data_IF_616664582559
#
_entry.id   IF_616664582559
#
_cell.length_a   1.000
_cell.length_b   1.000
_cell.length_c   1.000
_cell.angle_alpha   90.00
_cell.angle_beta   90.00
_cell.angle_gamma   90.00
#
_symmetry.space_group_name_H-M   'P 1'
#
loop_
_entity.id
_entity.type
_entity.pdbx_description
1 polymer ?
#
# COMPACT_ATOMS: atom_id res chain seq x y z
N UNK A 1 -7.65 4.87 5.21
CA UNK A 1 -6.37 4.32 3.62
C UNK A 1 -7.54 2.91 3.58
N UNK A 2 -7.43 2.76 2.76
CA UNK A 2 -8.59 1.30 2.22
C UNK A 2 -8.07 0.48 0.86
N UNK A 3 -7.07 -0.16 0.50
CA UNK A 3 -6.49 -1.02 1.39
C UNK A 3 -5.84 0.02 2.35
N UNK A 4 -5.38 -0.48 3.91
CA UNK A 4 -4.35 0.59 4.73
C UNK A 4 -2.81 0.40 4.67
N UNK A 5 -2.39 0.98 4.70
CA UNK A 5 -0.69 0.94 4.77
C UNK A 5 -0.07 1.59 6.03
N UNK A 6 0.24 1.25 6.94
CA UNK A 6 0.86 -0.22 6.53
C UNK A 6 0.85 -1.51 7.15
N UNK A 7 -0.98 -1.85 7.37
CA UNK A 7 -0.85 -2.92 7.49
C UNK A 7 -1.48 -4.19 6.56
N UNK A 8 -1.70 -3.35 5.34
CA UNK A 8 -2.54 -4.32 3.68
C UNK A 8 -3.73 -4.94 4.76
N UNK A 9 -4.18 -4.41 5.25
CA UNK A 9 -5.99 -4.70 5.88
C UNK A 9 -6.71 -4.10 4.79
N UNK A 10 -8.30 -4.23 4.54
CA UNK A 10 -9.05 -3.43 4.17
C UNK A 10 -10.60 -3.68 4.90
N UNK A 11 -11.07 -2.59 4.48
CA UNK A 11 -12.49 -2.68 4.62
C UNK A 11 -13.40 -2.98 3.25
N UNK A 12 -13.74 -4.39 3.50
CA UNK A 12 -14.88 -4.70 2.84
C UNK A 12 -15.90 -3.33 1.96
N UNK A 13 -16.62 -3.89 0.71
CA UNK A 13 -17.50 -2.41 0.14
C UNK A 13 -18.70 -2.47 1.40
N UNK A 14 -19.37 -3.90 2.20
CA UNK A 14 -20.52 -3.28 3.15
C UNK A 14 -20.09 -2.67 4.25
N UNK A 15 -18.93 -3.16 4.88
CA UNK A 15 -18.22 -2.31 5.92
C UNK A 15 -17.99 -1.23 5.94
N UNK A 16 -17.48 -0.47 4.00
CA UNK A 16 -17.31 1.05 4.17
C UNK A 16 -18.86 1.78 4.04
N UNK A 17 -19.14 1.16 3.29
CA UNK A 17 -20.80 1.56 3.32
C UNK A 17 -21.21 1.97 4.59
N UNK A 18 -21.23 0.72 5.59
CA UNK A 18 -21.55 1.00 6.41
C UNK A 18 -21.18 2.54 7.84
N UNK A 19 -19.86 2.16 7.25
CA UNK A 19 -19.06 3.46 8.26
C UNK A 19 -19.21 4.68 7.71
N UNK A 20 -20.10 4.69 6.07
CA UNK A 20 -20.74 5.96 5.73
C UNK A 20 -22.08 6.65 6.38
N UNK A 21 -22.73 5.28 6.64
CA UNK A 21 -24.01 5.27 7.08
C UNK A 21 -24.24 5.78 8.44
N UNK A 22 -22.98 5.54 9.13
CA UNK A 22 -22.92 5.76 10.76
C UNK A 22 -22.57 7.17 11.01
N UNK A 23 -21.52 7.65 9.88
CA UNK A 23 -21.14 8.64 9.85
C UNK A 23 -22.34 10.07 10.12
N UNK A 24 -22.46 11.41 10.53
CA UNK A 24 -23.20 12.37 10.69
C UNK A 24 -22.69 13.18 9.52
N UNK A 25 -24.19 13.51 8.60
CA UNK A 25 -23.80 14.11 7.42
C UNK A 25 -23.10 15.53 7.57
N UNK A 26 -22.61 15.97 8.34
CA UNK A 26 -21.40 17.36 8.52
C UNK A 26 -19.92 16.52 8.93
N UNK A 27 -19.97 15.44 8.63
CA UNK A 27 -18.26 15.26 8.29
C UNK A 27 -18.03 14.23 7.03
N UNK A 28 -17.17 15.18 6.73
CA UNK A 28 -16.53 14.83 5.66
C UNK A 28 -15.74 13.01 5.67
N UNK A 29 -15.74 12.55 4.97
CA UNK A 29 -15.49 10.83 4.75
C UNK A 29 -14.19 11.22 3.69
N UNK A 30 -13.07 11.45 4.08
CA UNK A 30 -12.36 11.22 2.68
C UNK A 30 -11.30 9.66 2.53
N UNK A 31 -11.61 8.72 1.61
CA UNK A 31 -10.71 8.04 1.64
C UNK A 31 -10.00 7.23 0.67
N UNK A 32 -8.87 7.09 1.19
CA UNK A 32 -7.85 6.90 0.64
C UNK A 32 -7.10 5.96 -0.27
N UNK A 33 -7.43 5.92 -1.51
CA UNK A 33 -7.52 4.70 -2.32
C UNK A 33 -6.37 4.63 -3.46
N UNK A 34 -5.41 4.87 -2.47
CA UNK A 34 -4.02 4.46 -3.21
C UNK A 34 -3.49 3.16 -3.68
N UNK A 35 -4.13 2.24 -3.08
CA UNK A 35 -3.87 0.85 -3.59
C UNK A 35 -5.01 0.34 -4.03
N UNK A 36 -5.82 0.77 -4.68
CA UNK A 36 -7.22 0.26 -4.89
C UNK A 36 -6.66 -0.68 -6.49
N UNK A 37 -6.12 0.04 -7.21
CA UNK A 37 -5.74 -0.92 -8.45
C UNK A 37 -4.76 -2.23 -8.00
N UNK A 38 -4.50 -2.67 -7.34
CA UNK A 38 -3.71 -3.69 -6.57
C UNK A 38 -4.97 -5.03 -6.17
N UNK A 39 -6.29 -4.52 -6.34
CA UNK A 39 -7.32 -5.26 -5.27
C UNK A 39 -8.43 -5.70 -6.67
N UNK A 40 -7.80 -7.47 -5.72
CA UNK A 40 -9.04 -8.03 -6.97
C UNK A 40 -9.55 -9.00 -6.37
N UNK A 41 -9.84 -9.08 -4.78
CA UNK A 41 -11.09 -9.44 -3.71
C UNK A 41 -12.30 -9.40 -4.78
N UNK A 42 -13.13 -9.91 -4.84
CA UNK A 42 -14.87 -9.71 -4.45
C UNK A 42 -14.98 -8.61 -3.86
N UNK A 43 -15.30 -8.32 -2.66
CA UNK A 43 -16.02 -7.76 -1.65
C UNK A 43 -15.24 -6.54 -1.36
N UNK A 44 -14.14 -6.41 -2.11
CA UNK A 44 -13.66 -5.36 -1.97
C UNK A 44 -14.60 -3.95 -3.34
N UNK A 45 -14.70 -2.96 -2.95
CA UNK A 45 -14.66 -1.82 -3.82
C UNK A 45 -14.26 -0.57 -3.84
N UNK A 46 -14.00 0.47 -4.42
CA UNK A 46 -13.15 1.78 -4.71
C UNK A 46 -13.98 2.27 -3.89
N UNK A 47 -13.65 3.43 -3.35
CA UNK A 47 -14.68 4.72 -2.86
C UNK A 47 -15.05 4.80 -3.97
N UNK A 48 -14.29 5.25 -4.94
CA UNK A 48 -14.82 6.26 -6.33
C UNK A 48 -16.28 5.37 -7.05
N UNK A 49 -16.26 3.92 -7.14
CA UNK A 49 -17.09 3.00 -7.22
C UNK A 49 -18.26 3.22 -6.13
N UNK A 50 -18.45 2.98 -4.56
CA UNK A 50 -19.58 3.46 -3.83
C UNK A 50 -20.10 4.55 -4.15
N UNK A 51 -19.07 5.76 -3.91
CA UNK A 51 -19.60 6.96 -3.67
C UNK A 51 -19.61 8.30 -4.36
N UNK A 52 -19.24 8.01 -5.51
CA UNK A 52 -19.24 9.12 -6.55
C UNK A 52 -20.17 10.16 -6.63
N UNK A 53 -21.20 9.97 -6.31
CA UNK A 53 -22.60 10.64 -6.29
C UNK A 53 -23.13 11.52 -4.75
N UNK A 54 -21.91 11.41 -3.60
CA UNK A 54 -22.45 11.36 -2.06
C UNK A 54 -21.32 13.23 -2.10
N UNK A 55 -21.94 13.92 -1.47
CA UNK A 55 -21.78 15.63 -1.67
C UNK A 55 -20.74 15.77 -0.28
N UNK A 56 -20.46 14.87 0.44
CA UNK A 56 -19.81 14.37 2.07
C UNK A 56 -18.38 13.30 1.82
N UNK A 57 -18.27 12.59 0.62
CA UNK A 57 -17.10 11.70 0.26
C UNK A 57 -16.07 12.53 -0.58
N UNK A 58 -15.14 12.21 0.05
CA UNK A 58 -13.61 12.39 -0.93
C UNK A 58 -12.93 11.06 -1.73
N UNK A 59 -12.30 11.33 -2.52
CA UNK A 59 -11.21 10.35 -2.82
C UNK A 59 -10.52 10.88 -2.84
N UNK A 60 -9.12 10.26 -2.93
CA UNK A 60 -8.14 10.29 -3.51
C UNK A 60 -7.05 9.25 -4.02
N UNK A 61 -6.30 9.20 -5.04
CA UNK A 61 -5.64 8.50 -5.65
C UNK A 61 -4.16 8.85 -6.26
N UNK A 62 -3.16 8.16 -6.06
CA UNK A 62 -2.09 8.10 -6.75
C UNK A 62 -1.41 8.03 -7.64
N UNK A 63 -0.55 8.20 -8.46
CA UNK A 63 0.45 7.95 -9.33
C UNK A 63 1.61 7.07 -8.85
N UNK A 64 1.99 7.52 -7.53
CA UNK A 64 3.37 6.52 -6.65
C UNK A 64 3.12 5.20 -6.87
N UNK A 65 2.12 4.48 -6.96
CA UNK A 65 2.12 2.96 -6.69
C UNK A 65 2.01 2.55 -8.44
N UNK A 66 1.26 1.82 -8.39
CA UNK A 66 0.78 0.58 -9.83
C UNK A 66 1.62 1.38 -11.01
N UNK A 67 1.16 3.04 -11.23
CA UNK A 67 1.74 3.38 -12.15
C UNK A 67 3.44 3.75 -11.79
N UNK A 68 3.89 3.30 -11.09
CA UNK A 68 5.54 3.60 -10.66
C UNK A 68 6.02 4.70 -10.89
N UNK A 69 5.33 6.20 -10.47
CA UNK A 69 5.27 7.40 -10.81
C UNK A 69 5.82 8.04 -10.00
N UNK A 70 6.30 7.82 -8.90
CA UNK A 70 6.63 8.06 -7.35
C UNK A 70 7.48 9.41 -7.08
N UNK A 71 8.32 9.67 -8.17
CA UNK A 71 8.62 10.59 -8.29
C UNK A 71 8.58 11.86 -8.89
N UNK A 72 7.46 11.88 -9.67
CA UNK A 72 6.73 12.72 -10.27
C UNK A 72 6.03 13.49 -9.16
N UNK A 73 5.60 13.36 -7.83
CA UNK A 73 5.11 13.81 -7.12
C UNK A 73 3.19 14.13 -7.67
N UNK A 74 2.57 13.20 -8.28
CA UNK A 74 1.27 13.53 -8.60
C UNK A 74 0.39 12.35 -8.53
N UNK A 75 -0.79 12.93 -8.11
CA UNK A 75 -2.17 12.22 -7.96
C UNK A 75 -3.58 12.80 -8.25
N UNK A 76 -4.39 12.34 -8.04
CA UNK A 76 -5.58 13.55 -8.20
C UNK A 76 -6.62 12.94 -6.81
N UNK A 77 -7.96 13.71 -7.16
CA UNK A 77 -8.81 13.40 -6.07
C UNK A 77 -10.51 13.66 -6.99
N UNK A 78 -11.40 13.09 -6.27
CA UNK A 78 -12.76 13.30 -6.46
C UNK A 78 -13.57 13.51 -5.81
N UNK A 79 -14.47 14.80 -5.77
CA UNK A 79 -15.54 14.89 -4.76
C UNK A 79 -16.37 15.61 -5.21
N UNK A 80 -17.53 16.28 -4.51
CA UNK A 80 -18.06 17.65 -4.47
C UNK A 80 -17.35 18.65 -5.30
N UNK A 81 -18.28 18.97 -6.11
CA UNK A 81 -17.72 20.67 -6.96
C UNK A 81 -17.24 21.37 -6.05
N UNK A 82 -18.25 22.23 -5.06
CA UNK A 82 -17.89 22.93 -3.61
C UNK A 82 -16.56 22.81 -3.12
N UNK A 83 -15.82 21.03 -2.89
CA UNK A 83 -15.38 20.64 -2.22
C UNK A 83 -13.82 20.68 -3.17
N UNK A 84 -13.74 20.59 -4.47
CA UNK A 84 -13.20 20.96 -5.72
C UNK A 84 -12.58 22.20 -5.44
N UNK A 85 -13.29 23.77 -5.71
CA UNK A 85 -13.65 24.69 -5.83
C UNK A 85 -12.51 25.49 -4.35
N UNK A 86 -12.91 24.51 -3.44
CA UNK A 86 -12.40 25.20 -2.19
C UNK A 86 -10.35 25.02 -2.41
N UNK A 87 -10.45 23.41 -2.49
CA UNK A 87 -9.06 23.51 -2.95
C UNK A 87 -8.28 23.94 -4.38
N UNK A 88 -9.02 24.05 -5.37
CA UNK A 88 -8.69 25.49 -6.57
C UNK A 88 -7.89 26.65 -5.77
N UNK A 89 -8.66 27.30 -4.85
CA UNK A 89 -8.41 28.16 -3.88
C UNK A 89 -7.20 28.25 -2.96
N UNK A 90 -7.07 27.15 -2.59
CA UNK A 90 -5.81 27.23 -1.48
C UNK A 90 -4.70 26.05 -2.45
N UNK A 91 -4.56 25.55 -3.27
CA UNK A 91 -3.35 25.20 -4.08
C UNK A 91 -2.40 26.39 -4.54
N UNK A 92 -1.33 26.32 -4.53
CA UNK A 92 -0.23 26.66 -5.14
C UNK A 92 -0.42 27.11 -6.25
N UNK A 93 0.08 27.77 -6.74
CA UNK A 93 0.43 27.93 -8.20
C UNK A 93 1.36 27.13 -8.83
N UNK A 94 0.97 25.97 -9.95
CA UNK A 94 1.68 24.96 -10.63
C UNK A 94 2.15 24.31 -9.52
N UNK A 95 1.06 23.53 -8.70
CA UNK A 95 1.41 22.40 -7.81
C UNK A 95 1.91 20.82 -8.44
N UNK A 96 1.40 21.22 -9.68
CA UNK A 96 1.46 19.56 -10.75
C UNK A 96 2.69 20.80 -11.51
N UNK A 97 3.86 19.79 -12.01
CA UNK A 97 4.56 20.25 -13.08
C UNK A 97 3.95 19.78 -14.23
N UNK A 98 4.35 20.24 -15.84
CA UNK A 98 3.84 19.82 -17.26
C UNK A 98 3.91 18.40 -17.34
N UNK A 99 4.93 18.03 -16.97
CA UNK A 99 5.62 16.65 -17.24
C UNK A 99 4.95 15.63 -16.72
N UNK A 100 4.71 15.96 -15.43
CA UNK A 100 3.75 14.72 -14.58
C UNK A 100 2.77 14.83 -15.14
N UNK A 101 1.42 15.91 -15.26
CA UNK A 101 0.44 16.02 -16.19
C UNK A 101 0.39 15.13 -17.41
N UNK A 102 1.16 15.22 -18.11
CA UNK A 102 1.76 14.83 -19.60
C UNK A 102 1.83 12.97 -19.56
N UNK A 103 2.33 12.74 -18.60
CA UNK A 103 3.38 11.17 -18.53
C UNK A 103 2.12 10.34 -17.61
N UNK A 104 1.30 11.05 -16.33
CA UNK A 104 0.43 10.83 -16.16
C UNK A 104 -0.67 10.46 -16.72
N UNK A 105 -1.06 11.40 -17.63
CA UNK A 105 -2.03 11.31 -19.02
C UNK A 105 -1.71 9.98 -19.36
N UNK A 106 -0.44 9.43 -19.76
CA UNK A 106 -0.31 8.70 -20.69
C UNK A 106 -0.10 7.50 -20.02
N UNK A 107 0.39 7.14 -18.55
CA UNK A 107 0.32 6.13 -17.64
C UNK A 107 -1.05 5.53 -17.12
N UNK A 108 -2.21 6.33 -17.13
CA UNK A 108 -3.65 6.15 -17.26
C UNK A 108 -3.95 5.33 -18.71
N UNK A 109 -3.34 5.41 -19.62
CA UNK A 109 -4.04 4.91 -20.80
C UNK A 109 -3.11 3.19 -21.05
N UNK A 110 -2.08 3.03 -20.38
CA UNK A 110 -1.58 1.92 -20.36
C UNK A 110 -1.90 1.06 -19.30
N UNK A 111 -2.87 0.53 -19.96
CA UNK A 111 -3.96 -0.73 -19.61
C UNK A 111 -2.75 -2.19 -19.02
N UNK A 112 -1.68 -2.27 -20.30
CA UNK A 112 -1.12 -2.85 -20.49
C UNK A 112 0.15 -3.32 -19.27
N UNK A 113 0.66 -1.92 -18.69
CA UNK A 113 1.42 -1.71 -17.93
C UNK A 113 0.87 -1.98 -16.59
N UNK A 114 -0.30 -1.80 -16.39
CA UNK A 114 -0.93 -1.97 -15.08
C UNK A 114 -1.35 -3.53 -14.71
N UNK A 115 -1.38 -3.81 -16.01
CA UNK A 115 -2.32 -5.45 -15.82
C UNK A 115 -0.43 -6.23 -15.57
N UNK A 116 0.48 -6.02 -15.99
CA UNK A 116 1.70 -7.11 -15.78
C UNK A 116 2.02 -6.69 -14.39
N UNK A 117 2.08 -5.07 -13.96
CA UNK A 117 2.43 -4.97 -12.45
C UNK A 117 1.34 -5.68 -11.51
N UNK A 118 0.02 -5.67 -11.62
CA UNK A 118 -0.43 -6.10 -10.76
C UNK A 118 -0.70 -7.83 -10.96
N UNK A 119 -0.30 -8.14 -11.91
CA UNK A 119 0.18 -9.52 -11.81
C UNK A 119 1.32 -10.36 -11.36
N UNK A 120 2.25 -9.22 -11.27
CA UNK A 120 3.56 -9.56 -10.70
C UNK A 120 3.39 -9.32 -8.84
N UNK A 121 2.70 -8.22 -8.82
CA UNK A 121 2.68 -7.92 -7.59
C UNK A 121 1.64 -9.52 -6.95
N UNK A 122 0.58 -9.90 -7.35
CA UNK A 122 0.01 -10.49 -6.76
C UNK A 122 0.68 -12.03 -7.06
N UNK A 123 1.48 -12.26 -7.69
CA UNK A 123 2.78 -13.63 -7.58
C UNK A 123 3.38 -13.92 -6.58
N UNK A 124 3.87 -12.55 -6.80
CA UNK A 124 5.05 -11.88 -5.38
C UNK A 124 4.63 -11.68 -4.05
N UNK A 125 3.05 -11.48 -3.98
CA UNK A 125 2.07 -11.65 -2.38
C UNK A 125 2.10 -13.03 -2.37
N UNK A 126 1.86 -13.89 -2.70
CA UNK A 126 1.50 -15.19 -2.78
C UNK A 126 2.83 -16.31 -2.66
N UNK A 127 3.78 -15.60 -3.17
CA UNK A 127 5.30 -16.18 -3.33
C UNK A 127 5.62 -16.01 -1.03
N UNK A 128 5.54 -14.80 -1.26
CA UNK A 128 6.42 -13.59 0.13
C UNK A 128 5.68 -14.08 1.19
N UNK A 129 3.83 -14.43 1.23
CA UNK A 129 3.21 -14.96 2.61
C UNK A 129 3.93 -16.12 2.58
N UNK A 130 3.70 -16.73 1.83
CA UNK A 130 4.06 -18.41 1.86
C UNK A 130 5.22 -18.79 2.71
N UNK A 131 6.21 -18.07 1.76
CA UNK A 131 7.65 -18.02 2.50
C UNK A 131 7.75 -17.67 4.06
N UNK A 132 7.29 -16.59 4.06
CA UNK A 132 7.27 -16.06 5.35
C UNK A 132 6.48 -16.68 6.69
N UNK A 133 5.33 -17.49 6.05
CA UNK A 133 4.45 -18.45 7.01
C UNK A 133 5.37 -19.83 7.23
N UNK A 134 5.99 -20.26 6.63
CA UNK A 134 6.57 -20.99 6.32
C UNK A 134 8.19 -20.85 7.72
N UNK A 135 8.25 -19.91 7.83
CA UNK A 135 9.57 -19.38 8.70
C UNK A 135 8.88 -19.11 10.02
N UNK A 136 7.54 -19.47 10.25
CA UNK A 136 6.80 -19.49 11.48
C UNK A 136 6.48 -17.92 11.34
N UNK A 137 6.43 -16.87 10.65
CA UNK A 137 6.33 -15.05 10.96
C UNK A 137 4.60 -15.26 10.52
N UNK A 138 4.12 -14.61 11.66
CA UNK A 138 2.64 -13.86 11.50
C UNK A 138 2.39 -12.69 10.21
N UNK A 139 1.80 -13.26 9.31
CA UNK A 139 1.52 -11.91 8.04
C UNK A 139 0.17 -11.88 8.25
N UNK A 140 -0.14 -10.72 8.46
CA UNK A 140 -1.31 -10.00 8.33
C UNK A 140 -1.52 -9.29 7.52
N UNK A 141 -2.64 -9.02 6.61
CA UNK A 141 -2.95 -7.78 5.17
C UNK A 141 -2.36 -8.37 3.72
N UNK A 142 -2.93 -9.13 3.19
CA UNK A 142 -2.35 -9.28 1.98
C UNK A 142 -3.04 -8.42 0.58
N UNK A 143 -3.26 -6.93 1.16
CA UNK A 143 -3.53 -6.10 0.14
C UNK A 143 -2.50 -4.73 -0.10
N UNK A 144 -2.03 -4.46 -1.17
CA UNK A 144 -1.41 -3.43 -1.64
C UNK A 144 -0.31 -4.17 -2.53
N UNK A 145 1.31 -3.59 -2.52
CA UNK A 145 2.16 -3.99 -2.64
C UNK A 145 3.27 -3.86 -2.06
N UNK A 146 2.96 -4.45 -0.40
CA UNK A 146 3.59 -4.61 0.31
C UNK A 146 3.43 -5.93 1.52
N UNK A 147 4.17 -6.79 1.90
CA UNK A 147 3.80 -7.60 3.41
C UNK A 147 4.26 -7.18 4.44
N UNK A 148 3.27 -7.33 5.70
CA UNK A 148 3.86 -7.03 7.43
C UNK A 148 3.96 -8.09 7.67
N UNK A 149 5.40 -9.18 7.58
CA UNK A 149 5.42 -9.76 8.83
C UNK A 149 5.91 -9.66 10.05
N UNK A 150 5.33 -10.38 11.38
CA UNK A 150 5.59 -10.48 12.62
C UNK A 150 6.69 -10.78 12.97
N UNK A 151 7.31 -10.45 13.62
CA UNK A 151 8.37 -11.13 14.10
C UNK A 151 8.71 -11.42 15.82
N UNK A 152 9.00 -12.32 16.20
CA UNK A 152 8.99 -12.36 17.98
C UNK A 152 9.85 -11.48 18.12
N UNK A 153 9.45 -11.23 19.47
CA UNK A 153 9.96 -10.39 20.69
C UNK A 153 10.76 -10.93 21.25
N UNK A 154 11.62 -11.41 20.76
CA UNK A 154 13.21 -12.19 21.25
C UNK A 154 13.85 -11.91 20.64
N UNK A 155 15.14 -11.29 22.03
CA UNK A 155 16.60 -10.79 21.64
C UNK A 155 17.47 -12.04 20.38
N UNK A 156 18.17 -11.20 19.48
CA UNK A 156 18.72 -12.13 18.23
C UNK A 156 17.77 -12.68 17.07
N UNK A 157 16.16 -12.42 17.53
CA UNK A 157 15.23 -12.82 16.40
C UNK A 157 13.94 -11.57 16.21
N UNK A 158 14.16 -10.52 16.97
CA UNK A 158 13.33 -9.75 16.95
C UNK A 158 13.34 -8.79 15.14
N UNK A 159 12.12 -7.75 15.07
CA UNK A 159 12.02 -6.93 13.72
C UNK A 159 13.60 -6.11 14.29
N UNK A 160 13.89 -5.66 15.53
CA UNK A 160 15.20 -4.78 14.93
C UNK A 160 16.25 -5.25 14.89
N UNK A 161 16.62 -6.83 15.84
CA UNK A 161 17.82 -7.33 14.82
C UNK A 161 17.64 -7.95 13.43
N UNK A 162 16.28 -8.31 12.82
CA UNK A 162 16.17 -8.56 11.44
C UNK A 162 16.41 -7.69 10.45
N UNK A 163 16.00 -6.31 10.78
CA UNK A 163 16.34 -5.51 10.28
C UNK A 163 17.89 -4.70 10.20
N UNK A 164 18.77 -5.15 11.30
CA UNK A 164 20.17 -4.73 11.49
C UNK A 164 20.80 -5.62 10.37
N UNK A 165 20.13 -6.81 10.45
CA UNK A 165 20.67 -8.05 9.34
C UNK A 165 20.77 -7.87 8.13
N UNK A 166 19.15 -7.38 7.63
CA UNK A 166 19.00 -7.38 6.06
C UNK A 166 19.84 -6.01 6.17
N UNK A 167 19.72 -5.27 6.60
CA UNK A 167 20.87 -3.82 6.47
C UNK A 167 22.26 -4.23 6.07
N UNK A 168 22.68 -5.13 6.69
CA UNK A 168 24.09 -5.65 6.72
C UNK A 168 24.39 -6.34 5.09
N UNK A 169 23.78 -7.16 4.13
CA UNK A 169 22.79 -7.53 3.43
C UNK A 169 22.68 -6.57 2.06
N UNK A 170 23.00 -5.09 2.50
CA UNK A 170 22.66 -4.80 1.55
C UNK A 170 20.59 -4.31 1.11
N UNK A 171 19.79 -4.84 2.37
CA UNK A 171 18.43 -5.25 2.15
C UNK A 171 18.01 -4.45 2.86
N UNK A 172 17.40 -3.11 2.37
CA UNK A 172 16.55 -1.93 3.51
C UNK A 172 14.67 -2.58 3.25
N UNK A 173 14.86 -2.84 4.59
CA UNK A 173 12.86 -2.72 4.45
C UNK A 173 12.74 -1.57 5.61
N UNK A 174 11.23 -1.30 5.72
CA UNK A 174 10.71 -0.41 6.33
C UNK A 174 10.35 -0.78 7.88
N UNK A 175 10.82 -0.09 8.86
CA UNK A 175 10.79 -0.01 10.38
C UNK A 175 8.92 0.06 10.61
N UNK A 176 8.11 0.24 11.27
CA UNK A 176 6.78 0.33 11.58
C UNK A 176 6.58 0.96 12.73
N UNK A 177 7.26 1.03 13.70
CA UNK A 177 7.33 1.24 14.74
C UNK A 177 6.42 2.78 15.13
N UNK A 178 6.47 4.06 14.73
CA UNK A 178 5.66 4.69 14.76
C UNK A 178 4.16 4.86 14.20
N UNK A 179 4.17 3.44 14.00
CA UNK A 179 2.65 3.00 13.69
C UNK A 179 2.31 2.10 15.15
N UNK A 180 2.89 1.88 15.77
CA UNK A 180 2.34 1.37 17.15
C UNK A 180 2.66 -0.28 17.19
N UNK A 181 3.42 -0.26 16.18
CA UNK A 181 4.18 -1.94 15.12
C UNK A 181 5.41 -2.55 15.61
N UNK A 182 5.73 -2.59 16.89
CA UNK A 182 7.19 -2.73 16.67
C UNK A 182 7.86 -3.51 16.45
N UNK A 183 7.26 -5.11 16.54
CA UNK A 183 7.26 -6.49 16.19
C UNK A 183 7.76 -6.57 14.67
N UNK A 184 7.09 -5.33 13.77
CA UNK A 184 6.24 -5.51 12.20
C UNK A 184 8.15 -4.79 11.18
N UNK A 185 7.84 -5.53 10.30
CA UNK A 185 8.67 -4.95 8.93
C UNK A 185 7.58 -4.62 7.87
N UNK A 186 7.45 -3.57 7.10
CA UNK A 186 7.06 -3.30 5.98
C UNK A 186 8.02 -4.40 5.26
N UNK A 187 7.96 -4.79 4.33
CA UNK A 187 8.60 -5.50 2.86
C UNK A 187 8.23 -5.04 1.30
N UNK A 188 8.04 -3.87 1.37
CA UNK A 188 7.64 -3.99 -0.37
C UNK A 188 8.20 -5.07 -1.30
N UNK A 189 7.02 -5.10 -2.37
CA UNK A 189 7.40 -6.35 -3.49
C UNK A 189 7.84 -5.31 -4.55
N UNK A 190 9.38 -6.16 -4.46
CA UNK A 190 9.76 -5.42 -5.37
C UNK A 190 9.78 -6.47 -7.14
N UNK A 191 11.21 -6.28 -7.58
CA UNK A 191 11.25 -7.07 -8.85
C UNK A 191 12.00 -8.77 -8.49
N UNK A 192 12.50 -9.72 -8.98
CA UNK A 192 12.04 -10.85 -9.02
C UNK A 192 13.38 -10.97 -8.17
N UNK A 193 14.85 -10.67 -8.70
CA UNK A 193 15.84 -10.57 -7.82
C UNK A 193 16.08 -9.83 -6.60
N UNK A 194 15.45 -9.03 -6.17
CA UNK A 194 14.48 -8.19 -4.81
C UNK A 194 14.21 -8.88 -3.80
N UNK A 195 13.19 -9.69 -4.20
CA UNK A 195 12.04 -10.68 -3.69
C UNK A 195 12.63 -11.59 -3.39
N UNK A 196 13.83 -12.35 -4.12
CA UNK A 196 14.57 -13.37 -3.57
C UNK A 196 15.93 -13.46 -2.51
N UNK A 197 16.35 -12.26 -2.65
CA UNK A 197 17.68 -11.41 -1.51
C UNK A 197 16.76 -11.12 -0.82
N UNK A 198 15.70 -10.94 -0.35
CA UNK A 198 14.85 -10.46 0.74
C UNK A 198 14.71 -11.67 1.32
N UNK A 199 13.95 -13.12 0.84
CA UNK A 199 13.59 -13.61 1.42
C UNK A 199 14.41 -14.43 1.67
N UNK A 200 15.43 -14.97 0.83
CA UNK A 200 16.01 -15.95 1.27
C UNK A 200 17.46 -15.37 2.09
N UNK A 201 17.59 -14.02 2.35
CA UNK A 201 17.88 -13.78 3.86
C UNK A 201 17.33 -13.59 4.99
N UNK A 202 15.98 -13.37 4.67
CA UNK A 202 15.15 -13.79 5.82
C UNK A 202 15.03 -15.25 6.44
N UNK A 203 15.30 -16.36 5.50
CA UNK A 203 15.79 -17.24 5.55
C UNK A 203 16.81 -17.83 6.35
N UNK A 204 18.34 -17.25 5.43
CA UNK A 204 19.12 -17.21 7.18
C UNK A 204 19.21 -17.10 8.28
N UNK A 205 18.59 -16.19 8.42
CA UNK A 205 18.30 -15.50 9.65
C UNK A 205 17.53 -15.86 10.67
N UNK A 206 16.36 -16.55 10.26
CA UNK A 206 15.25 -17.37 11.01
C UNK A 206 15.63 -18.90 11.18
N UNK A 207 16.38 -19.43 10.27
CA UNK A 207 16.79 -20.46 10.17
C UNK A 207 17.77 -20.77 10.92
N UNK A 208 18.91 -19.88 11.35
CA UNK A 208 20.57 -19.62 11.55
C UNK A 208 20.64 -20.23 12.90
N UNK A 209 19.70 -20.95 13.72
CA UNK A 209 19.90 -21.73 14.89
C UNK A 209 20.14 -22.68 15.38
N UNK A 210 20.45 -23.65 14.19
CA UNK A 210 20.79 -24.89 15.03
C UNK A 210 22.37 -25.22 14.26
N UNK A 211 23.74 -24.76 15.19
CA UNK A 211 25.02 -24.32 15.43
C UNK A 211 25.49 -23.84 16.62
#
# INVERSE_FOLDING_TARGET
>A
ANPNNPTGTYLTKLELIEVRKKLRKNILLVVDDAYAEYMKNNDYKSGLNLFKNKQNVFIIRTFSKIYGLASLRVGWAFGPRSMIETLERLRSPFNVNGAAIAVAAAAMRDVAHTDAARGHNNRWMGVAVQRLRALGLGVTGESGNFVLPEFPDTPGKSAADTDAFLQSKGVIVRRVDNYGLPNHLRITLGTDEEMESVLNALTQFMGGSDG
#
